data_IF_269310812965
#
_entry.id   IF_269310812965
#
_cell.length_a   1.000
_cell.length_b   1.000
_cell.length_c   1.000
_cell.angle_alpha   90.00
_cell.angle_beta   90.00
_cell.angle_gamma   90.00
#
_symmetry.space_group_name_H-M   'P 1'
#
loop_
_entity.id
_entity.type
_entity.pdbx_description
1 polymer ?
#
# COMPACT_ATOMS: atom_id res chain seq x y z
N UNK A 1 -12.12 2.91 -0.92
CA UNK A 1 -10.63 2.31 -0.70
C UNK A 1 -11.23 1.15 -0.06
N UNK A 2 -10.74 0.24 -0.34
CA UNK A 2 -11.54 -1.19 -0.44
C UNK A 2 -10.72 -1.74 1.16
N UNK A 3 -9.78 -1.35 1.65
CA UNK A 3 -9.06 -1.76 2.77
C UNK A 3 -8.16 -0.62 3.11
N UNK A 4 -8.86 0.18 3.89
CA UNK A 4 -7.44 1.03 4.58
C UNK A 4 -6.57 1.14 5.70
N UNK A 5 -6.41 -0.51 6.19
CA UNK A 5 -5.02 -0.70 6.80
C UNK A 5 -3.88 -1.79 5.99
N UNK A 6 -4.24 -1.90 5.26
CA UNK A 6 -3.51 -2.50 4.17
C UNK A 6 -2.48 -1.14 3.69
N UNK A 7 -2.14 -0.15 3.75
CA UNK A 7 -1.26 0.95 3.47
C UNK A 7 -0.29 0.70 4.95
N UNK A 8 -1.15 0.72 6.13
CA UNK A 8 -0.44 0.27 7.21
C UNK A 8 0.45 -0.99 8.04
N UNK A 9 -0.13 -1.98 7.26
CA UNK A 9 0.63 -3.25 6.82
C UNK A 9 1.84 -3.13 5.93
N UNK A 10 2.02 -2.39 4.99
CA UNK A 10 3.13 -2.16 4.44
C UNK A 10 4.11 -1.41 4.68
N UNK A 11 3.50 -0.22 5.32
CA UNK A 11 4.39 0.88 6.24
C UNK A 11 5.44 -0.39 7.54
N UNK A 12 4.62 -0.83 7.92
CA UNK A 12 5.21 -1.58 8.82
C UNK A 12 5.67 -2.58 8.20
N UNK A 13 5.91 -3.36 8.02
CA UNK A 13 6.84 -3.81 6.94
C UNK A 13 7.88 -3.67 6.25
N UNK A 14 7.96 -2.08 5.81
CA UNK A 14 9.24 -1.27 5.23
C UNK A 14 10.18 -0.63 6.02
N UNK A 15 9.42 -0.31 7.58
CA UNK A 15 10.24 -0.37 8.71
C UNK A 15 10.65 -1.27 9.36
N UNK A 16 10.52 -2.43 9.11
CA UNK A 16 10.89 -3.95 9.25
C UNK A 16 12.18 -3.90 8.72
N UNK A 17 12.05 -4.01 7.68
CA UNK A 17 13.10 -4.05 6.76
C UNK A 17 14.20 -3.00 7.12
N UNK A 18 13.94 -1.59 7.27
CA UNK A 18 14.84 -0.79 7.99
C UNK A 18 15.80 -1.15 9.38
N UNK A 19 14.82 -1.07 10.24
CA UNK A 19 14.99 -1.87 11.56
C UNK A 19 16.03 -3.38 12.08
N UNK A 20 15.21 -4.12 11.09
CA UNK A 20 15.96 -5.82 11.41
C UNK A 20 16.73 -5.56 10.40
N UNK A 21 17.12 -5.66 8.96
CA UNK A 21 17.43 -6.20 8.13
C UNK A 21 17.04 -7.38 7.50
N UNK A 22 17.64 -7.79 6.09
CA UNK A 22 17.63 -8.73 5.89
C UNK A 22 18.70 -9.82 6.08
N UNK A 23 18.20 -10.90 6.36
CA UNK A 23 17.01 -11.81 5.71
C UNK A 23 16.33 -11.90 7.00
N UNK A 24 16.02 -11.38 8.18
CA UNK A 24 15.10 -11.93 8.99
C UNK A 24 13.57 -10.88 8.71
N UNK A 25 13.90 -9.74 8.03
CA UNK A 25 12.64 -8.96 7.71
C UNK A 25 12.16 -9.51 6.32
N UNK A 26 12.43 -10.95 6.40
CA UNK A 26 11.49 -11.04 4.70
C UNK A 26 10.29 -12.19 5.69
N UNK A 27 9.92 -12.37 6.27
CA UNK A 27 9.06 -12.46 7.03
C UNK A 27 7.70 -11.88 6.95
N UNK A 28 7.84 -10.25 7.57
CA UNK A 28 7.54 -9.23 8.00
C UNK A 28 6.79 -9.10 6.14
N UNK A 29 7.94 -9.35 5.52
CA UNK A 29 7.58 -8.98 3.91
C UNK A 29 6.43 -9.76 3.05
N UNK A 30 6.91 -10.83 3.63
CA UNK A 30 5.93 -12.20 3.25
C UNK A 30 4.33 -11.83 3.65
N UNK A 31 4.53 -11.45 5.04
CA UNK A 31 2.68 -11.52 5.59
C UNK A 31 2.25 -10.26 4.97
N UNK A 32 3.21 -8.87 4.82
CA UNK A 32 2.62 -7.89 4.14
C UNK A 32 1.72 -8.31 2.64
N UNK A 33 2.69 -9.03 1.41
CA UNK A 33 2.54 -9.56 0.72
C UNK A 33 1.01 -10.34 0.61
N UNK A 34 1.12 -10.89 1.57
CA UNK A 34 -0.08 -11.77 1.66
C UNK A 34 -1.26 -11.26 1.32
N UNK A 35 -1.18 -10.51 2.65
CA UNK A 35 -2.33 -9.25 3.21
C UNK A 35 -2.92 -8.57 2.06
N UNK A 36 -2.38 -7.92 1.52
CA UNK A 36 -2.24 -7.52 0.50
C UNK A 36 -2.89 -8.07 -0.64
N UNK A 37 -2.56 -9.35 -1.06
CA UNK A 37 -2.83 -10.12 -1.96
C UNK A 37 -3.88 -10.69 -2.01
N UNK A 38 -4.84 -10.92 -0.82
CA UNK A 38 -6.26 -11.23 0.22
C UNK A 38 -7.02 -10.26 0.41
N UNK A 39 -6.61 -9.09 0.46
CA UNK A 39 -7.09 -8.22 0.80
C UNK A 39 -8.30 -7.71 -0.56
N UNK A 40 -9.46 -7.35 -0.19
CA UNK A 40 -10.55 -6.48 -1.41
C UNK A 40 -9.62 -5.14 -2.20
N UNK A 41 -10.03 -5.71 -3.83
CA UNK A 41 -9.19 -4.75 -4.25
C UNK A 41 -10.03 -3.58 -5.06
N UNK A 42 -9.96 -2.58 -4.69
CA UNK A 42 -10.05 -1.13 -5.15
C UNK A 42 -9.59 -0.03 -5.59
N UNK A 43 -9.67 -0.12 -7.13
CA UNK A 43 -9.28 1.27 -7.82
C UNK A 43 -9.77 2.58 -7.63
N UNK A 44 -10.68 2.66 -7.16
CA UNK A 44 -11.39 3.89 -6.42
C UNK A 44 -10.44 5.19 -6.47
N UNK A 45 -9.32 5.23 -5.01
CA UNK A 45 -8.75 6.62 -4.51
C UNK A 45 -8.04 6.83 -6.07
N UNK A 46 -7.29 6.01 -6.51
CA UNK A 46 -6.58 6.34 -8.22
C UNK A 46 -7.60 7.08 -9.57
N UNK A 47 -8.63 6.55 -9.31
CA UNK A 47 -9.41 6.96 -10.22
C UNK A 47 -10.06 8.38 -10.59
N UNK A 48 -9.92 8.84 -8.25
CA UNK A 48 -10.52 10.02 -7.72
C UNK A 48 -9.15 11.23 -8.18
N UNK A 49 -7.96 10.52 -7.56
CA UNK A 49 -6.82 11.42 -7.89
C UNK A 49 -6.48 12.08 -9.51
N UNK A 50 -7.10 11.04 -10.42
CA UNK A 50 -6.44 11.26 -11.70
C UNK A 50 -7.80 11.95 -12.17
N UNK A 51 -9.02 12.36 -11.74
CA UNK A 51 -9.66 13.10 -12.05
C UNK A 51 -9.53 14.53 -11.74
N UNK A 52 -9.54 15.02 -10.64
CA UNK A 52 -9.15 16.01 -10.07
C UNK A 52 -7.73 16.51 -10.46
N UNK A 53 -6.43 15.99 -10.63
CA UNK A 53 -5.35 16.16 -11.68
C UNK A 53 -6.14 16.84 -12.94
N UNK A 54 -7.02 16.05 -14.08
CA UNK A 54 -7.31 16.43 -15.34
C UNK A 54 -8.17 17.68 -15.04
N UNK A 55 -8.99 17.98 -13.79
CA UNK A 55 -9.59 18.91 -13.67
C UNK A 55 -8.51 20.77 -13.43
N UNK A 56 -7.85 20.02 -12.37
CA UNK A 56 -6.91 21.36 -12.26
C UNK A 56 -6.02 21.75 -13.72
N UNK A 57 -5.67 20.75 -14.27
CA UNK A 57 -5.21 20.95 -15.88
C UNK A 57 -6.05 21.73 -17.12
N UNK A 58 -7.14 21.94 -16.67
CA UNK A 58 -8.03 22.49 -17.60
C UNK A 58 -8.05 23.98 -17.29
N UNK A 59 -7.94 24.12 -16.47
CA UNK A 59 -7.56 25.82 -15.92
C UNK A 59 -6.52 26.08 -16.06
#
# INVERSE_FOLDING_TARGET
>A
MADPMSLLVADAAARAVEFVGLPEAQLNLAQAVIHLATAPKSNSALIAITQARRMSKRE
#
